data_IF_832777322866
#
_entry.id   IF_832777322866
#
_cell.length_a   1.000
_cell.length_b   1.000
_cell.length_c   1.000
_cell.angle_alpha   90.00
_cell.angle_beta   90.00
_cell.angle_gamma   90.00
#
_symmetry.space_group_name_H-M   'P 1'
#
loop_
_entity.id
_entity.type
_entity.pdbx_description
1 polymer ?
#
# COMPACT_ATOMS: atom_id res chain seq x y z
N UNK A 1 13.55 35.82 -10.81
CA UNK A 1 14.80 34.91 -10.36
C UNK A 1 14.85 34.32 -11.74
N UNK A 2 16.17 34.34 -12.67
CA UNK A 2 16.69 33.58 -13.62
C UNK A 2 16.36 32.39 -13.33
N UNK A 3 15.38 31.36 -13.85
CA UNK A 3 15.63 29.78 -13.66
C UNK A 3 16.69 29.59 -13.56
N UNK A 4 17.58 29.05 -12.62
CA UNK A 4 18.77 27.98 -12.53
C UNK A 4 18.47 27.15 -12.87
N UNK A 5 19.77 26.43 -13.65
CA UNK A 5 19.23 24.90 -13.97
C UNK A 5 19.60 23.88 -12.94
N UNK A 6 18.26 23.42 -12.80
CA UNK A 6 17.67 22.64 -11.71
C UNK A 6 18.42 21.27 -11.69
N UNK A 7 18.77 20.73 -11.06
CA UNK A 7 19.89 18.99 -11.64
C UNK A 7 18.84 17.90 -10.41
N UNK A 8 18.19 17.50 -11.22
CA UNK A 8 17.39 15.82 -10.66
C UNK A 8 18.45 14.92 -10.90
N UNK A 9 18.57 13.98 -9.99
CA UNK A 9 18.59 12.95 -9.49
C UNK A 9 18.08 11.61 -9.51
N UNK A 10 17.63 11.27 -10.67
CA UNK A 10 16.61 9.55 -10.76
C UNK A 10 17.37 7.93 -11.36
N UNK A 11 16.53 7.61 -10.30
CA UNK A 11 16.74 5.90 -10.15
C UNK A 11 15.78 5.58 -9.63
N UNK A 12 15.21 4.62 -10.14
CA UNK A 12 14.37 3.52 -10.11
C UNK A 12 14.50 2.33 -10.53
N UNK A 13 14.94 1.43 -9.79
CA UNK A 13 14.83 0.03 -10.53
C UNK A 13 14.32 -0.20 -11.74
N UNK A 14 12.90 -0.56 -11.43
CA UNK A 14 11.81 -0.77 -12.74
C UNK A 14 11.86 0.11 -13.66
N UNK A 15 12.33 -0.20 -14.83
CA UNK A 15 12.55 0.58 -15.95
C UNK A 15 11.36 1.28 -16.89
N UNK A 16 10.48 0.79 -16.58
CA UNK A 16 9.06 1.51 -17.55
C UNK A 16 8.72 2.82 -16.63
N UNK A 17 8.36 2.68 -15.33
CA UNK A 17 8.26 3.47 -14.10
C UNK A 17 9.44 4.51 -14.38
N UNK A 18 10.84 4.33 -14.54
CA UNK A 18 12.21 5.34 -14.19
C UNK A 18 11.80 5.82 -15.29
N UNK A 19 11.11 5.20 -17.11
CA UNK A 19 11.38 6.27 -18.24
C UNK A 19 10.05 7.14 -17.94
N UNK A 20 8.95 6.80 -16.78
CA UNK A 20 7.81 8.00 -17.24
C UNK A 20 8.44 8.79 -16.22
N UNK A 21 8.70 8.50 -15.18
CA UNK A 21 9.49 9.57 -14.28
C UNK A 21 10.26 10.74 -15.23
N UNK A 22 10.98 10.40 -15.80
CA UNK A 22 11.70 10.98 -16.24
C UNK A 22 11.58 11.71 -17.84
N UNK A 23 10.32 11.23 -18.40
CA UNK A 23 9.48 12.43 -19.12
C UNK A 23 8.71 13.34 -18.74
N UNK A 24 8.20 12.78 -17.31
CA UNK A 24 7.18 14.09 -16.74
C UNK A 24 8.23 15.31 -16.17
N UNK A 25 9.20 14.98 -15.77
CA UNK A 25 10.20 15.68 -15.58
C UNK A 25 10.65 16.93 -17.34
N UNK A 26 11.13 15.67 -18.18
CA UNK A 26 11.64 16.43 -19.13
C UNK A 26 10.20 17.54 -19.94
N UNK A 27 8.65 16.92 -19.50
CA UNK A 27 7.87 18.52 -20.24
C UNK A 27 7.16 18.52 -19.06
N UNK A 28 7.84 18.62 -17.70
CA UNK A 28 7.58 20.19 -16.64
C UNK A 28 7.77 21.27 -17.42
N UNK A 29 7.28 22.54 -16.92
CA UNK A 29 7.57 24.00 -16.48
C UNK A 29 8.85 24.36 -16.65
N UNK A 30 9.51 23.42 -15.45
CA UNK A 30 10.59 23.44 -15.21
C UNK A 30 11.90 23.13 -15.23
N UNK A 31 13.10 24.23 -16.03
CA UNK A 31 14.50 23.39 -17.09
C UNK A 31 15.26 22.71 -15.73
N UNK A 32 14.72 21.42 -16.24
CA UNK A 32 15.61 20.41 -15.38
C UNK A 32 16.54 19.59 -16.17
N UNK A 33 17.17 19.28 -15.19
CA UNK A 33 18.72 18.74 -16.30
C UNK A 33 18.76 16.91 -15.25
N UNK A 34 18.14 16.46 -15.88
CA UNK A 34 18.30 14.89 -15.29
C UNK A 34 19.15 14.62 -15.68
N UNK A 35 19.82 13.38 -14.34
CA UNK A 35 21.14 12.53 -14.30
C UNK A 35 20.78 11.38 -14.07
N UNK A 36 20.41 10.08 -14.44
CA UNK A 36 20.65 8.77 -14.20
C UNK A 36 21.76 8.30 -13.72
N UNK A 37 23.05 8.75 -13.45
CA UNK A 37 24.19 8.29 -13.01
C UNK A 37 24.22 8.05 -11.38
N UNK A 38 23.52 7.17 -10.71
CA UNK A 38 23.50 7.43 -9.36
C UNK A 38 24.83 6.36 -9.06
N UNK A 39 26.11 6.40 -8.26
CA UNK A 39 26.92 6.01 -8.27
C UNK A 39 27.00 5.39 -6.61
N UNK A 40 26.47 4.13 -6.92
CA UNK A 40 26.18 3.29 -5.42
C UNK A 40 27.23 3.38 -3.80
N UNK A 41 28.61 4.52 -4.68
CA UNK A 41 29.71 4.62 -3.94
C UNK A 41 30.21 5.21 -3.05
N UNK A 42 28.68 6.74 -2.77
CA UNK A 42 28.83 7.81 -2.59
C UNK A 42 29.04 7.82 -0.72
N UNK A 43 28.78 6.47 -0.41
CA UNK A 43 28.74 6.64 1.36
C UNK A 43 30.17 7.40 1.86
N UNK A 44 30.93 7.42 1.40
CA UNK A 44 32.58 7.80 1.39
C UNK A 44 32.99 9.35 0.82
N UNK A 45 32.42 9.48 0.22
CA UNK A 45 33.11 10.69 -1.11
C UNK A 45 32.12 12.01 0.30
N UNK A 46 33.59 12.86 0.37
CA UNK A 46 33.61 14.42 0.67
C UNK A 46 32.94 15.57 0.22
N UNK A 47 32.40 15.97 0.89
CA UNK A 47 30.67 16.89 1.19
C UNK A 47 30.34 17.50 -0.36
N UNK A 48 31.05 17.10 -1.56
CA UNK A 48 31.48 18.13 -2.52
C UNK A 48 30.43 17.95 -3.95
N UNK A 49 29.21 16.44 -3.36
CA UNK A 49 28.25 16.64 -4.30
C UNK A 49 27.84 17.52 -5.13
N UNK A 50 27.83 17.83 -6.55
CA UNK A 50 27.06 18.58 -7.08
C UNK A 50 25.80 19.12 -6.59
N UNK A 51 25.39 20.74 -6.33
CA UNK A 51 23.93 20.64 -5.44
C UNK A 51 22.88 20.47 -5.65
N UNK A 52 22.24 18.76 -5.99
CA UNK A 52 21.17 18.08 -6.33
C UNK A 52 19.94 18.91 -5.74
N UNK A 53 19.27 19.48 -6.66
CA UNK A 53 17.69 19.97 -6.27
C UNK A 53 16.67 19.05 -6.18
N UNK A 54 16.64 18.09 -7.12
CA UNK A 54 15.24 16.73 -6.71
C UNK A 54 16.15 15.06 -6.71
N UNK A 55 16.25 14.78 -5.37
CA UNK A 55 16.26 13.38 -5.68
C UNK A 55 15.26 12.29 -5.65
N UNK A 56 14.78 11.89 -7.07
CA UNK A 56 13.76 10.91 -7.12
C UNK A 56 14.23 9.45 -7.38
N UNK A 57 14.74 8.80 -6.47
CA UNK A 57 15.34 7.82 -6.27
C UNK A 57 15.16 6.55 -5.26
N UNK A 58 15.51 5.30 -5.49
CA UNK A 58 15.12 4.23 -4.37
C UNK A 58 15.53 4.39 -3.24
N UNK A 59 14.36 4.22 -2.38
CA UNK A 59 14.41 4.77 -0.67
C UNK A 59 16.04 4.71 -0.44
N UNK A 60 16.54 3.39 -0.51
CA UNK A 60 18.03 2.91 -0.15
C UNK A 60 19.20 4.20 -0.50
N UNK A 61 18.73 5.13 -1.87
CA UNK A 61 19.62 5.66 -2.11
C UNK A 61 19.42 7.11 -2.12
N UNK A 62 18.13 7.55 -1.09
CA UNK A 62 17.90 9.18 -0.81
C UNK A 62 19.07 9.34 -0.14
N UNK A 63 19.86 10.13 0.36
CA UNK A 63 20.79 10.91 0.78
C UNK A 63 20.22 11.53 2.19
N UNK A 64 19.71 10.97 3.04
CA UNK A 64 18.91 11.82 3.93
C UNK A 64 19.85 12.06 4.97
N UNK A 65 20.83 12.18 4.92
CA UNK A 65 21.57 13.50 5.75
C UNK A 65 21.82 15.08 5.00
N UNK A 66 21.77 15.07 3.47
CA UNK A 66 21.45 16.03 3.20
C UNK A 66 19.95 16.57 3.19
N UNK A 67 18.93 15.50 3.05
CA UNK A 67 17.74 15.99 3.57
C UNK A 67 17.21 16.78 4.66
N UNK A 68 17.94 16.57 5.47
CA UNK A 68 18.04 17.07 7.01
C UNK A 68 18.79 18.11 7.32
N UNK A 69 19.59 18.92 6.34
CA UNK A 69 20.29 19.99 6.38
C UNK A 69 19.41 21.29 6.48
N UNK A 70 19.32 21.87 7.11
CA UNK A 70 18.75 23.58 7.12
C UNK A 70 19.11 24.12 5.88
N UNK A 71 20.06 24.23 5.55
CA UNK A 71 20.40 24.50 3.87
C UNK A 71 19.58 24.05 2.85
N UNK A 72 19.05 22.81 2.98
CA UNK A 72 18.60 22.04 1.79
C UNK A 72 17.00 21.81 1.95
N UNK A 73 16.62 22.31 3.04
CA UNK A 73 15.25 22.57 2.92
C UNK A 73 14.01 23.13 1.63
N UNK A 74 14.63 24.33 1.43
CA UNK A 74 14.21 25.52 0.27
C UNK A 74 14.45 25.52 -0.94
N UNK A 75 15.67 24.11 -1.00
CA UNK A 75 16.42 24.14 -2.31
C UNK A 75 16.36 22.45 -3.03
N UNK A 76 16.41 21.22 -1.95
CA UNK A 76 16.43 19.85 -2.32
C UNK A 76 14.92 19.44 -2.14
N UNK A 77 14.31 18.48 -2.75
CA UNK A 77 13.15 17.60 -2.53
C UNK A 77 13.90 16.08 -2.90
N UNK A 78 13.20 15.18 -2.07
CA UNK A 78 12.88 14.00 -2.49
C UNK A 78 12.00 13.23 -2.75
N UNK A 79 11.80 12.05 -3.08
CA UNK A 79 10.55 11.32 -3.10
C UNK A 79 9.64 10.11 -2.34
N UNK A 80 10.70 10.60 -0.86
CA UNK A 80 9.87 10.02 -0.03
C UNK A 80 9.87 10.32 1.31
N UNK A 81 9.10 9.75 2.83
CA UNK A 81 9.56 10.42 3.78
C UNK A 81 10.14 8.95 4.95
N UNK A 82 11.28 9.60 5.05
CA UNK A 82 12.02 8.77 5.85
C UNK A 82 11.33 8.21 7.38
N UNK A 83 10.39 8.47 7.98
CA UNK A 83 9.69 7.86 8.47
C UNK A 83 8.30 7.37 8.25
N UNK A 84 7.81 6.57 8.19
CA UNK A 84 6.79 6.15 7.41
C UNK A 84 5.89 4.71 7.82
N UNK A 85 6.53 3.97 8.56
CA UNK A 85 6.52 2.53 9.03
C UNK A 85 4.86 2.88 9.64
N UNK A 86 4.42 3.85 10.76
CA UNK A 86 3.06 3.30 10.68
C UNK A 86 1.73 3.43 9.69
N UNK A 87 2.57 3.59 8.48
CA UNK A 87 1.70 3.56 7.56
C UNK A 87 1.22 2.36 6.68
N UNK A 88 2.82 2.59 6.34
CA UNK A 88 2.93 0.79 5.05
C UNK A 88 3.30 -0.69 5.70
N UNK A 89 3.50 -0.12 7.25
CA UNK A 89 3.44 -1.57 8.06
C UNK A 89 2.17 -2.06 8.80
N UNK A 90 1.61 -3.64 8.30
CA UNK A 90 0.48 -3.66 9.06
C UNK A 90 0.19 -3.23 10.43
N UNK A 91 0.89 -4.46 11.32
CA UNK A 91 1.28 -4.23 12.61
C UNK A 91 0.95 -3.23 12.80
N UNK A 92 1.77 -1.92 12.99
CA UNK A 92 1.94 -0.85 13.11
C UNK A 92 0.72 0.48 12.85
N UNK A 93 0.21 -0.02 11.66
CA UNK A 93 -0.94 0.61 11.09
C UNK A 93 -2.51 0.39 11.89
N UNK A 94 -1.89 -1.02 12.35
CA UNK A 94 -3.51 -1.32 13.04
C UNK A 94 -3.44 -0.80 14.23
N UNK A 95 -2.07 -0.59 14.96
CA UNK A 95 -2.02 -0.08 16.28
C UNK A 95 -2.00 1.61 16.34
N UNK A 96 -1.89 2.37 15.44
CA UNK A 96 -1.71 3.73 14.96
C UNK A 96 -3.30 3.41 15.15
N UNK A 97 -4.29 2.68 14.47
CA UNK A 97 -5.74 3.13 14.24
C UNK A 97 -6.26 3.35 15.41
N UNK A 98 -5.94 1.86 15.99
CA UNK A 98 -6.60 1.50 17.33
C UNK A 98 -6.26 2.85 18.18
N UNK A 99 -5.31 3.24 18.57
CA UNK A 99 -4.97 4.43 19.44
C UNK A 99 -5.71 5.56 18.88
N UNK A 100 -5.99 5.70 17.51
CA UNK A 100 -6.10 7.14 16.91
C UNK A 100 -7.74 7.20 17.64
N UNK A 101 -8.39 5.79 17.09
CA UNK A 101 -10.12 5.33 17.87
C UNK A 101 -10.33 5.86 18.88
N UNK A 102 -9.36 5.06 19.77
CA UNK A 102 -9.57 5.77 21.45
C UNK A 102 -9.86 6.81 21.60
N UNK A 103 -9.18 7.88 20.73
CA UNK A 103 -9.95 9.68 20.91
C UNK A 103 -10.66 9.93 20.21
N UNK A 104 -10.83 9.14 18.68
CA UNK A 104 -12.45 9.45 17.75
C UNK A 104 -12.92 8.76 17.72
N UNK A 105 -13.76 8.63 18.75
CA UNK A 105 -14.70 7.04 18.30
C UNK A 105 -16.12 7.03 17.47
N UNK A 106 -15.71 8.52 16.99
CA UNK A 106 -16.61 9.11 15.37
C UNK A 106 -16.13 9.10 14.17
N UNK A 107 -15.02 8.66 14.12
CA UNK A 107 -13.97 8.00 12.96
C UNK A 107 -14.81 7.21 12.02
N UNK A 108 -14.39 7.85 10.45
CA UNK A 108 -15.36 7.10 9.40
C UNK A 108 -14.00 5.59 9.81
N UNK A 109 -13.06 5.70 10.25
CA UNK A 109 -12.01 4.55 10.27
C UNK A 109 -12.84 3.20 11.36
N UNK A 110 -13.78 3.58 11.99
CA UNK A 110 -14.66 2.17 12.96
C UNK A 110 -15.25 1.55 12.34
N UNK A 111 -15.44 2.34 10.59
CA UNK A 111 -16.17 1.11 10.01
C UNK A 111 -15.48 0.47 8.80
N UNK A 112 -14.06 1.77 8.29
CA UNK A 112 -13.70 1.63 7.44
C UNK A 112 -12.90 0.82 7.41
N UNK A 113 -12.05 0.43 8.63
CA UNK A 113 -11.09 -0.60 9.01
C UNK A 113 -11.81 -1.99 9.43
N UNK A 114 -11.52 -3.15 8.57
CA UNK A 114 -11.86 -4.31 9.10
C UNK A 114 -11.23 -3.98 10.76
N UNK A 115 -12.07 -4.91 11.22
CA UNK A 115 -11.75 -5.50 12.68
C UNK A 115 -9.87 -5.59 13.23
N UNK A 116 -8.68 -5.72 13.69
CA UNK A 116 -7.47 -6.15 13.24
C UNK A 116 -7.14 -6.20 14.44
N UNK A 117 -6.38 -7.72 14.62
CA UNK A 117 -5.64 -8.17 15.93
C UNK A 117 -4.39 -7.85 15.45
N UNK A 118 -3.37 -7.80 16.23
CA UNK A 118 -1.94 -7.37 16.35
C UNK A 118 -1.86 -9.39 16.64
N UNK A 119 -1.04 -10.16 16.01
CA UNK A 119 -0.94 -11.77 16.34
C UNK A 119 0.99 -11.83 16.02
N UNK A 120 1.25 -11.91 17.27
CA UNK A 120 3.09 -12.88 17.15
C UNK A 120 3.22 -14.13 17.82
N UNK A 121 3.79 -14.84 16.93
CA UNK A 121 3.97 -16.44 17.24
C UNK A 121 5.39 -16.26 17.21
N UNK A 122 6.26 -16.57 18.33
CA UNK A 122 7.75 -16.99 18.11
C UNK A 122 7.72 -18.17 17.29
N UNK A 123 6.96 -19.55 17.56
CA UNK A 123 6.90 -20.34 17.36
C UNK A 123 5.85 -21.53 18.16
N UNK A 124 5.43 -22.32 17.03
CA UNK A 124 4.16 -23.14 16.91
C UNK A 124 3.83 -23.65 18.15
N UNK A 125 4.82 -24.24 18.87
CA UNK A 125 4.46 -24.62 20.36
C UNK A 125 3.64 -23.44 21.48
N UNK A 126 4.08 -22.30 21.30
CA UNK A 126 3.70 -21.47 21.73
C UNK A 126 2.11 -20.41 21.05
N UNK A 127 1.68 -21.20 20.07
CA UNK A 127 -0.22 -20.90 19.89
C UNK A 127 -0.99 -20.54 20.50
N UNK A 128 -0.97 -21.62 21.63
CA UNK A 128 -2.07 -21.18 22.37
C UNK A 128 -1.94 -20.18 23.63
N UNK A 129 -0.47 -20.11 23.81
CA UNK A 129 -0.35 -19.04 24.48
C UNK A 129 -0.64 -17.79 23.46
N UNK A 130 -0.16 -17.57 22.43
CA UNK A 130 -0.27 -16.00 21.30
C UNK A 130 -2.06 -16.03 21.30
N UNK A 131 -2.52 -16.97 21.40
CA UNK A 131 -4.18 -16.96 20.78
C UNK A 131 -4.92 -16.17 22.18
N UNK A 132 -4.60 -16.58 23.72
CA UNK A 132 -4.99 -15.33 24.45
C UNK A 132 -4.78 -13.69 24.65
N UNK A 133 -3.94 -13.28 23.72
CA UNK A 133 -4.27 -11.81 23.61
C UNK A 133 -4.78 -11.93 22.20
N UNK A 134 -5.40 -12.61 21.61
CA UNK A 134 -6.31 -12.03 20.87
C UNK A 134 -7.71 -12.91 21.07
N UNK A 135 -8.14 -13.13 21.82
CA UNK A 135 -9.14 -14.05 22.94
C UNK A 135 -10.83 -13.17 22.13
N UNK A 136 -10.83 -12.86 21.40
CA UNK A 136 -12.31 -12.45 20.31
C UNK A 136 -11.97 -13.24 19.47
N UNK A 137 -10.63 -13.63 18.55
CA UNK A 137 -10.50 -14.25 17.47
C UNK A 137 -11.00 -15.90 17.84
N UNK A 138 -10.27 -15.71 19.11
CA UNK A 138 -10.28 -17.98 19.71
C UNK A 138 -11.92 -18.00 19.72
N UNK A 139 -12.59 -16.94 20.41
CA UNK A 139 -14.08 -16.98 21.10
C UNK A 139 -14.94 -17.00 19.52
N UNK A 140 -14.67 -16.31 18.59
CA UNK A 140 -15.36 -16.29 17.48
C UNK A 140 -15.29 -17.48 17.03
N UNK A 141 -13.87 -18.62 16.41
CA UNK A 141 -13.44 -19.31 15.91
C UNK A 141 -14.41 -20.73 16.47
N UNK A 142 -14.07 -20.72 18.24
CA UNK A 142 -14.87 -21.67 18.80
C UNK A 142 -16.72 -21.40 18.69
N UNK A 143 -17.38 -20.23 18.95
CA UNK A 143 -18.21 -20.10 17.77
C UNK A 143 -18.97 -20.91 16.55
N UNK A 144 -17.80 -20.92 15.57
CA UNK A 144 -17.84 -21.04 14.62
C UNK A 144 -18.28 -22.58 14.27
N UNK A 145 -17.29 -23.58 15.65
CA UNK A 145 -17.14 -24.90 15.43
C UNK A 145 -18.72 -25.39 16.03
N UNK A 146 -19.36 -24.71 16.73
CA UNK A 146 -20.30 -24.94 17.69
C UNK A 146 -21.66 -24.80 16.80
N UNK A 147 -21.63 -23.84 15.51
CA UNK A 147 -22.77 -23.36 14.76
C UNK A 147 -22.66 -24.78 13.46
N UNK A 148 -21.31 -24.74 13.52
CA UNK A 148 -21.04 -26.12 12.55
C UNK A 148 -22.04 -27.53 12.97
N UNK A 149 -21.66 -27.32 14.30
CA UNK A 149 -22.29 -28.59 14.78
C UNK A 149 -23.96 -28.79 14.40
N UNK A 150 -24.36 -27.40 14.97
CA UNK A 150 -25.57 -27.01 14.66
C UNK A 150 -26.52 -27.09 13.65
N UNK A 151 -25.40 -27.14 12.52
CA UNK A 151 -25.68 -26.80 11.30
C UNK A 151 -26.59 -26.08 10.59
N UNK A 152 -25.78 -24.52 11.38
CA UNK A 152 -25.67 -23.06 11.04
C UNK A 152 -24.55 -22.65 10.34
N UNK A 153 -25.14 -22.68 8.86
CA UNK A 153 -24.32 -21.74 7.79
C UNK A 153 -23.68 -20.36 8.17
N UNK A 154 -23.91 -20.06 8.99
CA UNK A 154 -22.97 -18.70 9.35
C UNK A 154 -21.82 -18.78 10.20
N UNK A 155 -20.88 -18.17 9.61
CA UNK A 155 -19.75 -18.32 10.64
C UNK A 155 -18.66 -16.91 10.01
N UNK A 156 -18.21 -16.73 11.13
CA UNK A 156 -16.72 -15.62 11.37
C UNK A 156 -15.59 -15.85 10.60
N UNK A 157 -15.21 -15.94 9.31
CA UNK A 157 -14.50 -15.52 8.75
C UNK A 157 -13.21 -14.40 8.81
N UNK A 158 -11.53 -14.95 8.76
CA UNK A 158 -10.54 -14.24 9.12
C UNK A 158 -9.71 -14.43 7.91
N UNK A 159 -8.98 -13.33 7.70
CA UNK A 159 -7.02 -13.35 6.93
C UNK A 159 -6.26 -13.21 8.26
N UNK A 160 -5.23 -13.89 7.42
CA UNK A 160 -4.06 -13.73 8.37
C UNK A 160 -3.30 -12.97 7.10
N UNK A 161 -2.32 -12.21 7.73
CA UNK A 161 -1.08 -11.48 6.69
C UNK A 161 0.33 -11.40 7.87
N UNK A 162 1.24 -11.61 7.10
CA UNK A 162 2.64 -11.00 7.62
C UNK A 162 2.11 -9.56 7.53
N UNK A 163 3.24 -9.26 8.78
CA UNK A 163 3.36 -7.43 8.91
C UNK A 163 4.50 -7.26 8.01
N UNK A 164 5.75 -8.07 7.59
CA UNK A 164 6.66 -7.52 7.09
C UNK A 164 7.35 -8.08 5.37
N UNK A 165 5.56 -8.94 5.37
CA UNK A 165 5.53 -9.66 3.84
C UNK A 165 5.46 -9.29 2.50
N UNK A 166 5.39 -8.72 1.47
CA UNK A 166 5.32 -8.09 0.25
C UNK A 166 4.32 -9.43 -0.66
N UNK A 167 3.98 -8.90 -1.34
CA UNK A 167 3.43 -9.68 -2.88
C UNK A 167 2.21 -10.81 -2.63
N UNK A 168 1.81 -10.81 -1.58
CA UNK A 168 0.64 -11.91 -0.45
C UNK A 168 1.59 -13.21 -0.37
N UNK A 169 2.70 -12.68 0.00
CA UNK A 169 3.23 -14.23 0.39
C UNK A 169 3.22 -14.30 1.91
N UNK A 170 1.56 -15.99 2.28
CA UNK A 170 2.03 -16.20 3.75
C UNK A 170 0.42 -15.09 4.07
N UNK A 171 -0.38 -14.95 3.00
CA UNK A 171 -1.71 -14.39 3.14
C UNK A 171 -2.41 -15.80 2.96
N UNK A 172 -3.28 -15.97 3.99
CA UNK A 172 -4.10 -17.16 3.80
C UNK A 172 -5.82 -16.81 4.65
N UNK A 173 -6.62 -17.26 4.42
CA UNK A 173 -7.88 -17.07 4.63
C UNK A 173 -8.33 -17.89 5.48
N UNK A 174 -9.04 -18.00 6.68
CA UNK A 174 -9.35 -19.11 8.00
C UNK A 174 -10.76 -19.19 8.51
N UNK A 175 -11.45 -20.02 8.74
CA UNK A 175 -12.33 -20.02 9.81
C UNK A 175 -12.43 -20.76 10.73
N UNK A 176 -11.34 -21.85 11.25
CA UNK A 176 -11.06 -22.72 12.07
C UNK A 176 -9.82 -22.37 12.90
N UNK A 177 -9.82 -22.88 13.98
CA UNK A 177 -8.64 -22.69 14.72
C UNK A 177 -7.52 -24.17 14.25
N UNK A 178 -8.09 -24.84 14.05
CA UNK A 178 -6.81 -26.13 13.16
C UNK A 178 -6.30 -25.33 11.54
N UNK A 179 -6.93 -24.84 11.02
CA UNK A 179 -6.40 -24.33 9.54
C UNK A 179 -5.66 -23.07 10.17
N UNK A 180 -5.64 -22.40 11.10
CA UNK A 180 -4.79 -20.84 11.88
C UNK A 180 -3.93 -22.05 12.12
N UNK A 181 -3.70 -22.99 13.37
CA UNK A 181 -2.71 -23.69 13.27
C UNK A 181 -1.63 -24.21 12.37
N UNK A 182 -2.20 -24.93 11.15
CA UNK A 182 -1.55 -25.53 10.24
C UNK A 182 -1.31 -24.31 9.69
N UNK A 183 -1.26 -23.29 9.29
CA UNK A 183 -0.60 -22.53 8.78
C UNK A 183 0.91 -22.59 9.45
N UNK A 184 1.31 -22.39 10.34
CA UNK A 184 2.54 -22.64 11.37
C UNK A 184 3.19 -23.71 11.47
N UNK A 185 2.46 -24.69 11.49
CA UNK A 185 3.10 -25.81 11.60
C UNK A 185 3.79 -26.81 10.39
N UNK A 186 3.09 -25.97 9.08
CA UNK A 186 3.46 -26.61 7.88
C UNK A 186 4.95 -25.66 7.75
N UNK A 187 5.22 -24.62 7.94
CA UNK A 187 6.11 -23.36 7.78
C UNK A 187 7.58 -24.06 9.20
N UNK A 188 7.24 -25.01 9.98
CA UNK A 188 8.16 -25.03 11.15
C UNK A 188 9.01 -26.17 10.65
N UNK A 189 8.28 -27.31 9.84
CA UNK A 189 8.30 -28.22 9.12
C UNK A 189 9.40 -28.89 7.64
N UNK A 190 9.91 -27.34 7.16
CA UNK A 190 10.28 -26.93 6.15
C UNK A 190 12.13 -26.59 6.53
N UNK A 191 12.22 -25.93 7.76
CA UNK A 191 13.13 -25.50 8.85
C UNK A 191 14.28 -26.21 9.32
N UNK A 192 14.18 -27.94 8.93
CA UNK A 192 14.82 -28.81 9.77
C UNK A 192 15.75 -29.26 8.36
N UNK A 193 15.46 -28.86 7.22
CA UNK A 193 16.53 -29.23 6.04
C UNK A 193 18.04 -28.96 6.18
N UNK A 194 18.75 -29.52 6.79
CA UNK A 194 20.40 -28.68 6.46
C UNK A 194 20.69 -29.46 5.20
N UNK A 195 20.32 -28.10 3.94
CA UNK A 195 20.66 -28.32 2.62
C UNK A 195 21.50 -27.12 2.64
N UNK A 196 22.84 -27.30 2.97
CA UNK A 196 23.66 -25.94 2.64
C UNK A 196 24.24 -26.60 1.46
N UNK A 197 23.52 -25.73 0.21
CA UNK A 197 24.06 -25.69 -1.41
C UNK A 197 22.58 -25.06 -1.92
N UNK A 198 22.48 -24.08 -2.63
CA UNK A 198 22.40 -23.34 -3.86
C UNK A 198 21.35 -22.06 -4.33
N UNK A 199 22.18 -21.20 -4.49
CA UNK A 199 21.60 -19.76 -5.13
C UNK A 199 21.12 -18.91 -4.54
N UNK A 200 21.39 -17.84 -4.26
CA UNK A 200 21.16 -16.51 -3.84
C UNK A 200 20.18 -15.86 -5.29
N UNK A 201 19.72 -16.18 -5.30
CA UNK A 201 18.55 -15.14 -6.69
C UNK A 201 16.73 -15.29 -6.68
N UNK A 202 16.19 -15.65 -5.49
CA UNK A 202 14.95 -15.64 -5.42
C UNK A 202 14.96 -14.51 -4.02
N UNK A 203 13.87 -13.83 -4.55
CA UNK A 203 13.51 -12.73 -3.56
C UNK A 203 11.73 -12.95 -3.10
N UNK A 204 11.72 -14.33 -2.34
CA UNK A 204 10.94 -14.69 -1.69
C UNK A 204 12.00 -14.80 -0.28
N UNK A 205 10.91 -13.84 0.54
CA UNK A 205 11.20 -13.74 1.80
C UNK A 205 10.84 -14.83 2.57
N UNK A 206 11.76 -15.36 3.17
CA UNK A 206 11.64 -16.69 4.12
C UNK A 206 10.33 -16.14 5.25
N UNK A 207 9.20 -16.77 5.11
CA UNK A 207 7.57 -16.45 5.99
C UNK A 207 8.28 -17.39 7.07
N UNK A 208 9.04 -18.49 7.10
CA UNK A 208 9.67 -18.80 8.93
C UNK A 208 10.36 -17.81 9.83
N UNK A 209 10.79 -16.49 9.33
CA UNK A 209 11.59 -15.95 9.87
C UNK A 209 10.26 -14.69 10.23
N UNK A 210 9.37 -14.70 9.85
CA UNK A 210 8.14 -13.43 10.25
C UNK A 210 7.21 -13.64 11.75
N UNK A 211 8.00 -13.29 12.39
CA UNK A 211 6.95 -13.38 13.52
C UNK A 211 6.09 -12.60 14.02
N UNK A 212 5.83 -11.23 13.58
CA UNK A 212 5.03 -10.15 13.10
C UNK A 212 3.27 -10.69 12.57
N UNK A 213 2.03 -10.70 12.52
CA UNK A 213 1.07 -10.99 12.00
C UNK A 213 0.20 -9.97 12.42
N UNK A 214 -0.99 -10.07 11.69
CA UNK A 214 -2.18 -9.17 11.53
C UNK A 214 -2.94 -10.16 11.21
N UNK A 215 -4.17 -10.30 12.32
CA UNK A 215 -5.37 -11.10 12.17
C UNK A 215 -6.27 -10.32 11.65
N UNK A 216 -7.35 -10.41 10.41
CA UNK A 216 -7.93 -9.65 10.19
C UNK A 216 -9.38 -10.14 10.12
N UNK A 217 -10.58 -9.09 10.18
CA UNK A 217 -11.91 -10.31 10.14
C UNK A 217 -12.06 -10.28 8.24
N UNK A 218 -12.59 -10.86 7.85
CA UNK A 218 -12.58 -10.83 6.74
C UNK A 218 -13.56 -10.34 5.46
N UNK A 219 -13.79 -9.60 4.86
CA UNK A 219 -14.61 -8.80 4.12
C UNK A 219 -15.29 -10.51 3.37
N UNK A 220 -16.62 -11.12 3.77
CA UNK A 220 -16.72 -12.34 2.91
C UNK A 220 -17.95 -11.79 2.29
N UNK A 221 -18.45 -10.92 2.47
CA UNK A 221 -19.75 -10.17 1.65
C UNK A 221 -19.17 -9.22 0.09
N UNK A 222 -18.34 -9.04 -0.69
CA UNK A 222 -17.52 -8.26 -1.47
C UNK A 222 -18.34 -7.93 -2.52
N UNK A 223 -18.07 -6.70 -2.61
CA UNK A 223 -18.69 -5.90 -4.15
C UNK A 223 -18.14 -7.07 -5.30
N UNK A 224 -19.39 -8.42 -5.99
CA UNK A 224 -18.47 -8.28 -6.82
C UNK A 224 -18.88 -7.95 -8.55
N UNK A 225 -18.32 -8.22 -9.25
CA UNK A 225 -18.30 -7.88 -10.85
C UNK A 225 -18.63 -9.24 -11.85
N UNK A 226 -19.01 -9.79 -12.49
CA UNK A 226 -18.67 -10.75 -13.04
C UNK A 226 -18.42 -12.19 -11.89
N UNK A 227 -19.04 -12.26 -11.17
CA UNK A 227 -18.97 -12.77 -10.25
C UNK A 227 -17.41 -13.27 -9.04
N UNK A 228 -16.47 -12.30 -9.62
CA UNK A 228 -15.61 -12.14 -9.12
C UNK A 228 -15.05 -11.15 -7.98
N UNK A 229 -14.18 -11.44 -7.22
CA UNK A 229 -13.86 -10.03 -6.11
C UNK A 229 -12.67 -9.32 -6.57
N UNK A 230 -12.44 -8.05 -6.23
CA UNK A 230 -11.66 -7.06 -6.57
C UNK A 230 -11.38 -6.12 -5.34
N UNK A 231 -10.19 -5.55 -5.34
CA UNK A 231 -9.57 -4.53 -5.08
C UNK A 231 -9.56 -3.20 -5.69
N UNK A 232 -9.51 -1.95 -5.16
CA UNK A 232 -9.17 -1.09 -6.09
C UNK A 232 -7.34 -0.38 -5.30
N UNK A 233 -6.79 -0.57 -6.09
CA UNK A 233 -5.27 0.26 -6.26
C UNK A 233 -5.88 2.00 -6.62
N UNK A 234 -5.61 2.67 -5.56
CA UNK A 234 -5.88 3.84 -5.35
C UNK A 234 -4.65 4.59 -5.46
N UNK A 235 -3.84 5.67 -5.90
CA UNK A 235 -3.13 6.41 -6.09
C UNK A 235 -3.06 7.47 -5.41
N UNK A 236 -2.33 7.65 -4.30
CA UNK A 236 -2.65 9.04 -3.11
C UNK A 236 -0.53 9.50 -3.40
N UNK A 237 -0.97 10.46 -3.35
CA UNK A 237 0.44 11.41 -3.43
C UNK A 237 0.31 12.35 -2.03
N UNK A 238 1.05 12.34 -0.92
CA UNK A 238 1.59 12.99 -0.10
C UNK A 238 2.48 14.23 -0.23
N UNK A 239 2.48 15.51 0.03
CA UNK A 239 3.14 16.34 -0.14
C UNK A 239 3.66 17.34 1.07
N UNK A 240 4.43 17.51 1.22
CA UNK A 240 5.86 18.36 2.34
C UNK A 240 4.99 17.87 3.74
N UNK A 241 4.77 19.08 4.30
CA UNK A 241 4.25 18.53 5.77
C UNK A 241 2.81 18.23 5.72
N UNK A 242 2.37 17.35 5.25
CA UNK A 242 1.17 16.36 4.80
C UNK A 242 -0.06 16.78 3.98
N UNK A 243 0.31 17.56 2.97
CA UNK A 243 -0.77 17.83 1.81
C UNK A 243 -1.00 16.42 1.43
N UNK A 244 -2.00 15.98 1.25
CA UNK A 244 -2.49 14.25 0.94
C UNK A 244 -3.75 14.83 -0.67
N UNK A 245 -2.99 13.72 -1.47
CA UNK A 245 -4.36 13.79 -2.72
C UNK A 245 -4.55 12.56 -3.62
N UNK A 246 -6.01 11.84 -3.65
CA UNK A 246 -6.38 11.49 -4.12
C UNK A 246 -6.14 10.92 -5.41
N UNK A 247 -5.26 10.61 -6.20
CA UNK A 247 -5.76 10.30 -7.52
C UNK A 247 -6.54 9.81 -8.68
N UNK A 248 -7.56 10.46 -9.21
CA UNK A 248 -8.99 10.29 -9.67
C UNK A 248 -8.82 8.86 -10.18
N UNK A 249 -7.99 8.48 -11.72
CA UNK A 249 -8.03 7.09 -11.87
C UNK A 249 -7.22 6.24 -11.33
N UNK A 250 -8.15 5.08 -10.51
CA UNK A 250 -7.46 4.20 -10.13
C UNK A 250 -7.89 2.96 -10.72
N UNK A 251 -7.35 1.89 -10.21
CA UNK A 251 -7.51 0.55 -11.03
C UNK A 251 -8.23 -0.31 -9.93
N UNK A 252 -9.00 -1.08 -10.78
CA UNK A 252 -9.70 -1.91 -9.88
C UNK A 252 -9.14 -3.54 -10.46
N UNK A 253 -8.44 -4.52 -9.57
CA UNK A 253 -7.98 -5.38 -9.93
C UNK A 253 -8.84 -6.99 -9.22
N UNK A 254 -8.88 -7.82 -10.08
CA UNK A 254 -9.75 -8.99 -10.01
C UNK A 254 -9.26 -10.31 -9.84
N UNK A 255 -9.86 -10.58 -8.77
CA UNK A 255 -9.21 -12.42 -8.24
C UNK A 255 -9.57 -13.09 -9.56
N UNK A 256 -9.00 -14.60 -9.96
CA UNK A 256 -8.70 -15.36 -10.95
C UNK A 256 -10.21 -15.82 -11.31
N UNK A 257 -10.84 -16.63 -10.18
CA UNK A 257 -11.63 -16.79 -9.87
C UNK A 257 -13.46 -16.36 -9.21
N UNK A 258 -14.29 -17.00 -10.13
CA UNK A 258 -15.67 -16.85 -9.00
C UNK A 258 -15.76 -16.68 -7.97
N UNK A 259 -16.07 -15.97 -6.94
CA UNK A 259 -15.99 -15.81 -5.67
C UNK A 259 -17.15 -16.57 -4.78
N UNK A 260 -16.43 -17.49 -4.36
CA UNK A 260 -17.11 -18.75 -2.98
C UNK A 260 -16.31 -18.23 -2.03
N UNK A 261 -17.33 -18.87 -0.45
CA UNK A 261 -16.65 -18.66 0.73
C UNK A 261 -16.61 -20.30 1.07
N UNK A 262 -16.98 -21.48 0.12
CA UNK A 262 -16.94 -22.76 0.22
C UNK A 262 -15.35 -23.46 -0.07
N UNK A 263 -14.36 -22.70 -0.44
CA UNK A 263 -12.60 -22.94 -0.79
C UNK A 263 -11.96 -22.00 -0.40
N UNK A 264 -12.05 -21.72 1.09
CA UNK A 264 -11.05 -20.72 1.38
C UNK A 264 -9.52 -20.59 1.15
N UNK A 265 -9.09 -22.01 0.68
CA UNK A 265 -7.84 -22.35 0.58
C UNK A 265 -7.23 -21.72 -1.06
N UNK A 266 -8.68 -21.48 -1.97
CA UNK A 266 -8.04 -21.15 -3.37
C UNK A 266 -7.89 -19.80 -3.23
N UNK A 267 -6.49 -19.71 -3.22
CA UNK A 267 -5.88 -18.15 -3.25
C UNK A 267 -6.45 -17.42 -4.46
N UNK A 268 -6.76 -18.10 -5.28
CA UNK A 268 -7.07 -17.35 -7.05
C UNK A 268 -8.81 -16.90 -6.61
N UNK A 269 -9.36 -17.45 -5.68
CA UNK A 269 -11.17 -16.63 -5.48
C UNK A 269 -10.87 -15.52 -4.33
N UNK A 270 -9.58 -15.69 -3.49
CA UNK A 270 -9.92 -15.02 -2.25
C UNK A 270 -8.57 -13.39 -2.28
N UNK A 271 -7.61 -13.85 -2.72
CA UNK A 271 -6.76 -12.89 -3.07
C UNK A 271 -6.46 -12.46 -4.78
N UNK A 272 -6.03 -11.10 -4.81
CA UNK A 272 -6.41 -10.08 -5.99
C UNK A 272 -5.28 -9.54 -6.24
N UNK A 273 -3.96 -10.31 -5.94
CA UNK A 273 -2.77 -9.98 -6.37
C UNK A 273 -2.21 -10.08 -7.76
N UNK A 274 -1.97 -9.32 -8.35
CA UNK A 274 -1.67 -9.46 -10.35
C UNK A 274 -0.53 -10.85 -10.20
N UNK A 275 0.34 -10.48 -8.83
CA UNK A 275 1.94 -11.63 -9.17
C UNK A 275 1.61 -13.02 -9.03
N UNK A 276 0.86 -13.07 -8.33
CA UNK A 276 0.07 -14.97 -8.37
C UNK A 276 -0.61 -15.76 -9.30
N UNK A 277 -1.16 -14.29 -10.04
CA UNK A 277 -1.97 -14.54 -11.10
C UNK A 277 -1.52 -14.55 -12.58
N UNK A 278 -0.27 -13.77 -12.51
CA UNK A 278 0.21 -13.56 -14.40
C UNK A 278 1.36 -15.15 -14.48
N UNK A 279 1.49 -15.62 -13.40
CA UNK A 279 2.13 -17.29 -13.84
C UNK A 279 1.15 -18.50 -13.88
N UNK A 280 -0.32 -17.91 -13.96
CA UNK A 280 -1.27 -18.89 -14.94
C UNK A 280 -1.44 -18.93 -15.69
N UNK A 281 -1.81 -20.06 -16.74
CA UNK A 281 -1.55 -20.40 -17.85
C UNK A 281 -3.08 -19.32 -18.69
N UNK A 282 -4.48 -19.33 -17.84
CA UNK A 282 -5.42 -18.82 -18.45
C UNK A 282 -5.63 -16.82 -18.30
N UNK A 283 -4.27 -16.63 -17.49
CA UNK A 283 -4.39 -14.94 -16.98
C UNK A 283 -4.48 -14.16 -18.22
N UNK A 284 -5.57 -13.27 -18.62
CA UNK A 284 -6.31 -12.12 -19.57
C UNK A 284 -5.97 -10.81 -18.80
N UNK A 285 -5.16 -10.56 -18.87
CA UNK A 285 -4.54 -9.15 -18.30
C UNK A 285 -6.04 -7.94 -18.34
N UNK A 286 -6.44 -7.95 -19.84
CA UNK A 286 -8.18 -7.28 -19.75
C UNK A 286 -9.47 -7.65 -18.86
N UNK A 287 -9.08 -9.35 -18.53
CA UNK A 287 -10.28 -9.50 -17.65
C UNK A 287 -9.72 -8.99 -15.87
N UNK A 288 -8.61 -9.15 -15.76
CA UNK A 288 -8.11 -9.00 -14.62
C UNK A 288 -7.69 -7.65 -14.42
N UNK A 289 -7.76 -6.85 -14.74
CA UNK A 289 -7.51 -5.16 -14.59
C UNK A 289 -8.37 -4.04 -15.26
N UNK A 290 -8.73 -3.02 -14.51
CA UNK A 290 -9.54 -2.32 -15.64
C UNK A 290 -10.05 -1.04 -14.51
N UNK A 291 -10.02 0.07 -15.33
CA UNK A 291 -10.20 1.06 -14.43
C UNK A 291 -11.38 1.32 -13.48
N UNK A 292 -11.06 1.76 -12.61
CA UNK A 292 -12.32 1.79 -11.38
C UNK A 292 -13.31 2.51 -12.31
N UNK A 293 -13.46 3.64 -13.23
CA UNK A 293 -14.57 4.29 -13.60
C UNK A 293 -15.25 3.30 -15.08
N UNK A 294 -14.10 2.69 -14.92
CA UNK A 294 -15.05 1.29 -16.36
C UNK A 294 -16.07 0.31 -15.91
N UNK A 295 -15.93 0.15 -14.57
CA UNK A 295 -16.92 -0.72 -13.39
C UNK A 295 -18.46 -0.44 -13.75
N UNK A 296 -18.59 1.06 -14.61
CA UNK A 296 -20.12 1.15 -14.77
C UNK A 296 -20.44 0.58 -16.28
N UNK A 297 -19.12 0.24 -17.44
CA UNK A 297 -19.84 -0.71 -18.22
C UNK A 297 -19.92 -2.19 -17.67
N UNK A 298 -19.45 -2.71 -16.57
CA UNK A 298 -19.64 -4.00 -15.91
C UNK A 298 -20.74 -3.98 -15.05
N UNK A 299 -21.64 -3.08 -14.96
CA UNK A 299 -23.22 -3.10 -14.12
C UNK A 299 -23.00 -2.82 -12.68
N UNK A 300 -22.05 -2.07 -12.25
CA UNK A 300 -21.92 -0.77 -11.37
C UNK A 300 -22.52 0.75 -11.49
N UNK A 301 -23.40 0.88 -10.64
CA UNK A 301 -24.29 2.22 -11.11
C UNK A 301 -23.38 3.26 -10.79
N UNK A 302 -23.21 3.87 -11.78
CA UNK A 302 -22.24 5.50 -11.70
C UNK A 302 -22.44 6.21 -10.40
N UNK A 303 -23.78 6.45 -10.27
CA UNK A 303 -23.70 7.18 -8.71
C UNK A 303 -23.08 6.45 -7.35
N UNK A 304 -23.13 4.90 -7.55
CA UNK A 304 -22.37 4.09 -6.37
C UNK A 304 -20.85 4.40 -6.78
N UNK A 305 -20.76 4.17 -7.78
CA UNK A 305 -19.04 4.63 -8.32
C UNK A 305 -18.37 5.80 -7.31
N UNK A 306 -18.85 7.07 -8.02
CA UNK A 306 -19.19 8.19 -7.29
C UNK A 306 -19.21 8.61 -5.78
N UNK A 307 -20.33 8.05 -5.40
CA UNK A 307 -20.27 7.69 -3.73
C UNK A 307 -19.49 7.43 -3.56
N UNK A 308 -18.51 5.84 -3.71
CA UNK A 308 -17.32 5.28 -3.50
C UNK A 308 -16.34 5.80 -3.78
N UNK A 309 -16.25 6.59 -4.51
CA UNK A 309 -15.10 7.86 -4.79
C UNK A 309 -14.47 8.50 -3.77
N UNK A 310 -16.23 9.36 -2.60
CA UNK A 310 -16.51 10.07 -1.94
C UNK A 310 -15.94 9.74 -0.57
N UNK A 311 -16.15 8.20 -0.36
CA UNK A 311 -16.13 7.43 1.08
C UNK A 311 -14.33 7.39 0.95
N UNK A 312 -13.95 6.87 -0.18
CA UNK A 312 -12.32 6.67 -0.07
C UNK A 312 -12.05 7.99 0.05
N UNK A 313 -12.12 9.16 -0.30
CA UNK A 313 -11.70 10.22 0.27
C UNK A 313 -11.78 10.52 1.57
N UNK A 314 -13.15 10.42 2.63
CA UNK A 314 -13.05 10.31 3.47
C UNK A 314 -11.97 9.72 4.27
N UNK A 315 -11.93 8.63 4.37
CA UNK A 315 -11.18 7.00 4.50
C UNK A 315 -9.87 7.63 4.48
N UNK A 316 -9.18 8.08 3.22
CA UNK A 316 -7.85 8.57 3.41
C UNK A 316 -7.18 9.62 4.25
N UNK A 317 -8.37 10.63 4.27
CA UNK A 317 -8.41 12.09 5.47
C UNK A 317 -8.32 11.25 6.64
N UNK A 318 -9.10 10.62 7.23
CA UNK A 318 -9.11 9.91 8.62
C UNK A 318 -7.74 9.09 8.53
N UNK A 319 -7.29 8.50 7.38
CA UNK A 319 -5.89 7.63 7.73
C UNK A 319 -4.93 8.30 8.26
N UNK A 320 -4.56 9.36 7.25
CA UNK A 320 -3.34 10.16 7.41
C UNK A 320 -3.35 11.14 8.34
N UNK A 321 -4.56 11.45 9.16
CA UNK A 321 -5.07 12.22 10.55
C UNK A 321 -4.51 11.23 11.54
N UNK A 322 -4.32 10.25 11.23
CA UNK A 322 -4.21 8.87 12.48
C UNK A 322 -2.50 8.70 12.31
N UNK A 323 -2.09 8.41 10.98
CA UNK A 323 -0.62 8.57 10.80
C UNK A 323 0.59 9.75 11.32
N UNK A 324 -0.29 10.97 10.66
CA UNK A 324 0.18 11.79 11.14
C UNK A 324 0.50 12.77 12.76
N UNK A 325 -0.81 12.00 13.10
CA UNK A 325 -0.74 12.30 14.70
C UNK A 325 -0.05 11.56 15.71
N UNK A 326 0.76 10.02 15.36
CA UNK A 326 1.94 9.76 15.49
C UNK A 326 3.39 9.69 15.22
N UNK A 327 3.95 10.72 15.53
CA UNK A 327 5.36 11.35 14.88
C UNK A 327 6.29 10.22 15.71
N UNK A 328 6.22 9.05 15.70
CA UNK A 328 7.27 8.42 16.37
C UNK A 328 7.58 7.23 15.14
N UNK A 329 5.85 7.20 13.83
CA UNK A 329 6.20 6.09 13.08
C UNK A 329 5.88 7.07 11.82
N UNK A 330 5.34 7.97 11.61
CA UNK A 330 5.30 8.54 10.65
C UNK A 330 5.64 10.35 10.85
N UNK A 331 6.71 10.74 9.99
CA UNK A 331 7.04 12.17 10.09
C UNK A 331 7.28 12.62 8.31
N UNK A 332 6.54 13.94 8.43
CA UNK A 332 6.33 14.40 7.11
C UNK A 332 7.63 15.58 7.21
N UNK A 333 7.88 15.71 5.96
CA UNK A 333 9.25 16.62 6.03
C UNK A 333 8.38 17.50 5.13
N UNK A 334 9.16 19.21 5.11
CA UNK A 334 8.81 19.74 3.95
C UNK A 334 9.28 19.94 2.64
N UNK A 335 10.24 19.08 2.58
CA UNK A 335 10.93 19.42 1.33
C UNK A 335 11.39 17.43 1.06
N UNK A 336 9.82 16.95 1.14
CA UNK A 336 9.74 15.48 0.53
C UNK A 336 7.94 15.43 -0.35
N UNK A 337 7.47 14.37 -0.93
CA UNK A 337 6.85 14.17 -1.45
C UNK A 337 7.26 12.39 -1.45
N UNK A 338 5.48 11.83 -1.53
CA UNK A 338 5.66 10.54 -1.22
C UNK A 338 4.20 10.03 -2.37
N UNK A 339 4.76 8.69 -3.14
CA UNK A 339 3.69 7.97 -3.95
C UNK A 339 3.06 6.90 -3.33
N UNK A 340 2.33 6.51 -3.22
CA UNK A 340 1.37 5.01 -2.03
C UNK A 340 0.54 4.18 -3.45
N UNK A 341 0.49 3.36 -2.99
CA UNK A 341 -0.62 2.62 -3.46
C UNK A 341 -1.20 2.24 -2.45
N UNK A 342 -2.96 2.77 -2.63
CA UNK A 342 -3.37 2.14 -1.02
C UNK A 342 -4.41 1.36 -1.89
N UNK A 343 -4.92 0.29 -1.27
CA UNK A 343 -5.68 -0.81 -1.70
C UNK A 343 -7.29 -0.53 -0.87
N UNK A 344 -8.19 -0.63 -1.08
CA UNK A 344 -9.33 -0.51 -0.86
C UNK A 344 -9.95 -1.86 -1.36
N UNK A 345 -10.92 -2.14 -0.51
CA UNK A 345 -11.87 -3.30 -0.77
C UNK A 345 -13.57 -2.64 -0.56
N UNK A 346 -14.10 -3.27 -1.59
CA UNK A 346 -15.87 -2.85 -1.55
C UNK A 346 -16.94 -4.04 -1.25
N UNK A 347 -17.59 -3.40 -0.04
CA UNK A 347 -18.78 -4.57 0.10
C UNK A 347 -20.00 -4.52 -1.02
N UNK A 348 -20.64 -5.64 -0.50
CA UNK A 348 -22.06 -5.57 -1.62
C UNK A 348 -23.06 -4.35 -1.00
N UNK A 349 -22.85 -3.81 -0.35
CA UNK A 349 -23.41 -2.52 0.33
C UNK A 349 -23.00 -1.37 0.13
N UNK A 350 -21.66 -1.40 -0.57
CA UNK A 350 -21.01 -0.29 -1.17
C UNK A 350 -20.38 0.56 -0.33
N UNK A 351 -20.18 -0.58 1.04
CA UNK A 351 -18.83 0.28 2.29
C UNK A 351 -17.39 0.41 1.51
N UNK A 352 -16.69 1.09 1.73
CA UNK A 352 -15.49 1.23 1.72
C UNK A 352 -14.36 0.86 2.44
N UNK A 353 -13.97 0.03 2.63
CA UNK A 353 -12.83 -0.55 3.61
C UNK A 353 -11.31 -0.38 3.24
N UNK A 354 -10.24 0.32 3.60
CA UNK A 354 -8.77 0.55 3.88
C UNK A 354 -8.26 -0.73 4.21
N UNK A 355 -7.51 -1.52 3.24
CA UNK A 355 -6.68 -3.02 3.54
C UNK A 355 -5.52 -1.99 3.82
N UNK A 356 -4.28 -1.62 2.61
CA UNK A 356 -3.25 -1.36 3.49
C UNK A 356 -2.32 -0.41 2.07
N UNK A 357 -1.68 0.16 3.22
CA UNK A 357 -0.64 1.49 1.94
C UNK A 357 0.84 0.41 1.57
N UNK A 358 0.82 0.37 0.00
CA UNK A 358 2.00 0.02 -0.41
C UNK A 358 2.87 1.49 -0.63
N UNK A 359 4.33 1.52 -0.07
CA UNK A 359 5.23 2.61 -0.50
C UNK A 359 5.88 2.23 -1.92
N UNK A 360 6.27 2.57 -2.88
CA UNK A 360 7.04 2.44 -4.04
C UNK A 360 6.09 1.32 -5.44
N UNK A 361 5.02 2.11 -5.03
CA UNK A 361 4.26 0.75 -5.36
C UNK A 361 4.64 0.05 -6.92
N UNK A 362 4.31 -0.87 -7.22
CA UNK A 362 4.56 -1.50 -8.57
C UNK A 362 3.52 -0.91 -9.79
N UNK A 363 4.39 -0.36 -10.53
CA UNK A 363 3.38 0.11 -11.36
C UNK A 363 3.34 -0.37 -13.07
N UNK A 364 4.24 -1.35 -13.11
CA UNK A 364 4.24 -2.10 -14.20
C UNK A 364 2.71 -3.15 -14.15
N UNK A 365 1.84 -3.57 -13.32
CA UNK A 365 0.05 -4.24 -13.02
C UNK A 365 -1.00 -3.29 -13.58
N UNK A 366 -0.55 -2.40 -14.16
CA UNK A 366 -1.51 -1.65 -15.01
C UNK A 366 -1.46 -2.15 -16.33
N UNK A 367 -0.35 -2.84 -16.84
CA UNK A 367 -0.65 -3.26 -18.27
C UNK A 367 -0.58 -2.50 -19.12
N UNK A 368 -0.58 -2.94 -20.56
CA UNK A 368 0.05 -2.20 -21.80
C UNK A 368 -1.20 -1.22 -22.13
N UNK A 369 -2.16 -1.31 -22.05
CA UNK A 369 -3.44 -0.55 -21.79
C UNK A 369 -3.69 0.54 -21.28
N UNK A 370 -2.98 0.59 -19.69
CA UNK A 370 -2.73 1.55 -18.78
C UNK A 370 -1.86 2.32 -18.72
N UNK A 371 -0.78 1.89 -19.60
CA UNK A 371 0.53 2.73 -19.37
C UNK A 371 0.15 4.24 -19.66
N UNK A 372 -0.64 4.84 -20.29
CA UNK A 372 -0.77 5.86 -20.57
C UNK A 372 -1.72 6.75 -18.77
N UNK A 373 -2.29 6.27 -18.37
CA UNK A 373 -2.55 6.46 -16.58
C UNK A 373 -1.13 6.50 -15.35
N UNK A 374 -0.28 6.07 -15.89
CA UNK A 374 0.56 5.93 -15.04
C UNK A 374 1.48 7.00 -15.89
N UNK A 375 1.62 7.13 -17.15
CA UNK A 375 2.43 8.68 -17.55
C UNK A 375 1.59 9.60 -16.97
N UNK A 376 0.64 9.79 -16.99
CA UNK A 376 -0.64 11.16 -16.52
C UNK A 376 -0.73 11.27 -15.27
N UNK A 377 0.12 9.83 -14.12
CA UNK A 377 -0.03 10.33 -13.23
C UNK A 377 1.26 10.85 -12.37
N UNK A 378 2.34 10.13 -12.61
CA UNK A 378 3.93 11.00 -12.77
C UNK A 378 4.05 12.76 -13.22
N UNK A 379 3.26 13.09 -14.33
CA UNK A 379 3.11 14.33 -15.01
C UNK A 379 2.40 15.11 -13.88
N UNK A 380 0.89 14.82 -13.74
CA UNK A 380 0.21 15.28 -12.32
C UNK A 380 1.07 15.52 -10.71
N UNK A 381 1.91 14.21 -10.53
CA UNK A 381 3.11 14.11 -9.68
C UNK A 381 3.94 15.62 -9.56
N UNK A 382 4.21 15.88 -10.59
CA UNK A 382 5.15 16.57 -10.86
C UNK A 382 4.65 18.28 -10.90
N UNK A 383 3.21 18.55 -11.70
CA UNK A 383 2.71 19.61 -11.54
C UNK A 383 2.02 20.07 -9.82
N UNK A 384 1.81 19.23 -9.28
CA UNK A 384 1.20 19.27 -8.00
C UNK A 384 2.33 19.29 -6.55
N UNK A 385 3.28 18.43 -6.82
CA UNK A 385 4.50 18.40 -5.81
C UNK A 385 5.83 19.49 -6.12
N UNK A 386 6.33 19.07 -7.22
CA UNK A 386 7.60 19.46 -7.74
C UNK A 386 7.48 20.82 -8.44
N UNK A 387 6.79 20.90 -9.20
CA UNK A 387 6.63 22.33 -10.06
C UNK A 387 6.75 23.70 -8.74
N UNK A 388 5.78 23.13 -7.91
CA UNK A 388 5.46 24.79 -6.64
C UNK A 388 6.35 24.56 -5.69
N UNK A 389 7.06 23.73 -5.48
CA UNK A 389 8.61 23.99 -5.08
C UNK A 389 9.11 24.43 -5.26
N UNK A 390 9.66 24.34 -6.73
CA UNK A 390 10.56 25.12 -7.52
C UNK A 390 9.79 26.44 -7.57
N UNK A 391 9.17 27.54 -7.06
CA UNK A 391 8.22 28.52 -7.56
C UNK A 391 7.71 28.34 -8.70
N UNK A 392 7.42 27.78 -9.43
CA UNK A 392 6.51 27.37 -10.67
C UNK A 392 5.06 27.11 -9.98
N UNK A 393 3.70 27.80 -10.55
CA UNK A 393 2.88 27.59 -10.10
C UNK A 393 1.97 27.39 -10.77
N UNK A 394 1.96 26.08 -11.51
CA UNK A 394 0.88 25.81 -12.39
C UNK A 394 -0.68 25.00 -12.43
N UNK A 395 -0.83 25.18 -11.14
CA UNK A 395 -2.27 24.81 -10.19
C UNK A 395 -2.19 23.41 -10.21
N UNK A 396 -3.70 23.03 -10.18
CA UNK A 396 -3.10 21.38 -8.98
C UNK A 396 -3.89 21.10 -10.51
N UNK A 397 -3.09 19.94 -10.74
CA UNK A 397 -3.70 18.73 -11.64
C UNK A 397 -5.44 18.40 -11.54
N UNK A 398 -6.38 18.57 -11.95
CA UNK A 398 -7.67 18.41 -11.88
C UNK A 398 -7.83 16.96 -11.56
N UNK A 399 -7.06 15.68 -11.64
CA UNK A 399 -6.97 14.74 -11.14
C UNK A 399 -6.46 14.65 -9.63
N UNK A 400 -5.53 15.58 -9.32
CA UNK A 400 -5.16 15.52 -7.83
C UNK A 400 -5.55 15.67 -6.93
N UNK A 401 -6.30 15.15 -6.71
CA UNK A 401 -7.61 15.48 -5.46
C UNK A 401 -7.46 15.84 -4.06
N UNK A 402 -7.21 17.06 -3.18
CA UNK A 402 -6.75 17.07 -1.99
C UNK A 402 -8.02 16.66 -1.02
N UNK A 403 -7.43 15.49 -0.23
CA UNK A 403 -7.89 14.96 0.47
C UNK A 403 -8.02 15.19 2.26
N UNK A 404 -6.42 15.84 1.99
CA UNK A 404 -6.10 15.98 3.46
C UNK A 404 -5.01 17.17 3.59
N UNK A 405 -4.82 18.13 4.82
CA UNK A 405 -3.83 18.68 4.97
C UNK A 405 -3.71 18.87 6.84
N UNK A 406 -3.14 19.09 6.85
CA UNK A 406 -2.38 19.60 8.12
C UNK A 406 -1.31 20.09 8.49
N UNK A 407 -1.61 21.63 8.86
CA UNK A 407 -0.44 22.29 9.14
C UNK A 407 0.29 21.72 10.76
N UNK A 408 1.41 20.98 10.24
CA UNK A 408 2.43 20.32 11.24
C UNK A 408 2.88 21.81 11.77
N UNK A 409 3.07 22.00 13.29
CA UNK A 409 3.82 22.89 14.06
C UNK A 409 5.06 22.63 13.53
N UNK A 410 5.94 23.37 13.01
CA UNK A 410 7.46 23.51 12.93
C UNK A 410 7.74 23.49 14.52
N UNK A 411 8.36 22.22 14.64
CA UNK A 411 9.27 22.23 15.92
C UNK A 411 10.51 23.31 16.22
#
# INVERSE_FOLDING_TARGET
MTTSDLQALVHIDEPYTRSCVIKALESSALEIKVSTNVTEDESEKDHSCPFINLQWLEYELIDWNHMHLPSAVDKTMCNAYCIRKGLIRKSQFAYNVTKYLSKHPSSVLAQAIPETWQFELDHVDYFEEAMNEVFEVERDLLENEEKQLAGDSKRHVFIIKPSLANKAAGIQVFDSLDQLRDIFTTDDSDSDSDDEGSNYDSDEEDISQVREWVIQRYIDRPLLVNNRKFHVRAYVLAVSNIQVYLYRDMLALFAMKDYTLDNLSDTLIHLTNTCIQTDQADYKEQDSVRLFWELEQCGVDKKDLDAIFIKMQAVLKDVFDACASEMTTFQALPNAFELFGVDFMIDEDKNVYFLETNAFPDFKQTGTRLQTVIQDLFDATTKTAIEPFFGVNSGSDERMIKVFERQLLSL
#
